data_IF_817511100355
#
_entry.id   IF_817511100355
#
_cell.length_a   1.000
_cell.length_b   1.000
_cell.length_c   1.000
_cell.angle_alpha   90.00
_cell.angle_beta   90.00
_cell.angle_gamma   90.00
#
_symmetry.space_group_name_H-M   'P 1'
#
loop_
_entity.id
_entity.type
_entity.pdbx_description
1 polymer ?
#
# COMPACT_ATOMS: atom_id res chain seq x y z
N UNK A 1 28.46 5.74 3.64
CA UNK A 1 26.44 5.29 2.96
C UNK A 1 27.09 4.82 1.27
N UNK A 2 26.86 3.96 0.32
CA UNK A 2 27.16 3.52 -0.58
C UNK A 2 26.87 4.32 -1.95
N UNK A 3 26.97 4.64 -2.89
CA UNK A 3 26.75 5.24 -3.86
C UNK A 3 25.03 4.36 -4.37
N UNK A 4 24.75 3.40 -4.53
CA UNK A 4 23.02 3.00 -4.73
C UNK A 4 23.05 3.31 -3.29
N UNK A 5 22.70 3.77 -2.14
CA UNK A 5 22.13 4.43 -1.18
C UNK A 5 21.45 5.69 -1.32
N UNK A 6 22.74 6.46 -1.69
CA UNK A 6 22.56 7.75 -2.37
C UNK A 6 21.62 7.87 -3.40
N UNK A 7 21.64 7.29 -4.41
CA UNK A 7 21.02 7.26 -5.62
C UNK A 7 19.24 6.49 -5.37
N UNK A 8 19.03 5.99 -4.10
CA UNK A 8 17.68 5.30 -3.61
C UNK A 8 17.56 6.43 -3.29
N UNK A 9 17.74 7.27 -2.20
CA UNK A 9 17.42 8.07 -1.35
C UNK A 9 17.03 9.08 -2.41
N UNK A 10 17.21 9.87 -3.49
CA UNK A 10 17.10 10.49 -4.35
C UNK A 10 15.50 10.57 -4.66
N UNK A 11 14.88 9.36 -4.32
CA UNK A 11 13.56 8.96 -4.79
C UNK A 11 13.00 9.47 -3.64
N UNK A 12 12.79 9.92 -2.43
CA UNK A 12 12.40 10.75 -1.62
C UNK A 12 11.98 12.29 -2.05
N UNK A 13 12.34 12.98 -2.44
CA UNK A 13 12.31 14.20 -3.60
C UNK A 13 10.91 14.13 -4.34
N UNK A 14 10.62 12.68 -4.88
CA UNK A 14 9.16 12.08 -5.45
C UNK A 14 8.17 12.25 -4.83
N UNK A 15 8.10 11.66 -3.81
CA UNK A 15 6.83 12.16 -2.54
C UNK A 15 6.86 13.36 -2.17
N UNK A 16 5.57 14.02 -2.79
CA UNK A 16 5.35 15.56 -2.32
C UNK A 16 4.15 15.53 -1.36
N UNK A 17 3.05 14.18 -1.42
CA UNK A 17 2.13 14.39 -1.41
C UNK A 17 1.56 13.79 0.17
N UNK A 18 2.42 12.95 0.56
CA UNK A 18 2.84 12.90 1.92
C UNK A 18 3.43 13.69 3.14
N UNK A 19 2.85 14.46 4.01
CA UNK A 19 3.50 15.38 4.47
C UNK A 19 4.07 14.56 5.71
N UNK A 20 5.49 15.23 6.23
CA UNK A 20 6.20 14.33 6.84
C UNK A 20 5.92 14.55 8.51
N UNK A 21 4.92 14.55 9.01
CA UNK A 21 4.09 14.05 10.11
C UNK A 21 3.73 12.46 10.16
N UNK A 22 3.16 12.45 8.54
CA UNK A 22 2.29 11.08 8.73
C UNK A 22 3.53 10.10 8.42
N UNK A 23 4.79 10.55 8.28
CA UNK A 23 6.05 10.01 8.35
C UNK A 23 6.84 9.80 9.87
N UNK A 24 5.89 10.24 10.75
CA UNK A 24 6.32 9.81 11.80
C UNK A 24 7.43 11.47 12.28
N UNK A 25 7.41 12.31 11.59
CA UNK A 25 8.02 13.92 11.92
C UNK A 25 7.20 14.61 13.16
N UNK A 26 7.50 14.87 14.30
CA UNK A 26 7.21 15.86 15.10
C UNK A 26 6.98 16.36 15.38
N UNK A 27 6.33 17.89 14.81
CA UNK A 27 6.69 19.02 14.76
C UNK A 27 6.74 19.82 15.85
N UNK A 28 6.37 19.39 17.18
CA UNK A 28 6.57 19.85 18.20
C UNK A 28 7.98 19.59 18.81
N UNK A 29 8.98 18.95 18.15
CA UNK A 29 10.26 18.34 18.57
C UNK A 29 10.96 19.46 18.85
N UNK A 30 11.96 19.90 19.72
CA UNK A 30 12.36 21.05 19.96
C UNK A 30 14.21 21.09 19.56
N UNK A 31 14.35 19.33 19.99
CA UNK A 31 16.00 19.06 20.05
C UNK A 31 16.21 19.29 18.17
N UNK A 32 17.01 20.06 17.91
CA UNK A 32 17.42 20.15 16.48
C UNK A 32 18.18 18.67 16.37
N UNK A 33 18.50 18.24 16.73
CA UNK A 33 19.31 16.99 16.66
C UNK A 33 18.35 15.61 16.24
N UNK A 34 17.41 15.38 17.20
CA UNK A 34 16.56 14.82 17.09
C UNK A 34 15.13 14.82 15.92
N UNK A 35 15.24 15.90 15.74
CA UNK A 35 14.75 16.72 14.28
C UNK A 35 15.04 16.57 13.00
N UNK A 36 16.16 16.84 12.85
CA UNK A 36 17.19 16.09 11.83
C UNK A 36 16.93 14.08 11.99
N UNK A 37 17.12 13.69 12.62
CA UNK A 37 17.07 12.52 12.81
C UNK A 37 16.05 11.93 12.08
N UNK A 38 14.62 12.14 13.03
CA UNK A 38 13.34 12.20 12.15
C UNK A 38 13.05 12.42 11.23
N UNK A 39 13.80 13.62 10.33
CA UNK A 39 13.36 14.19 9.17
C UNK A 39 14.43 13.29 8.35
N UNK A 40 15.59 12.89 8.39
CA UNK A 40 16.17 11.46 7.50
C UNK A 40 15.32 9.94 7.42
N UNK A 41 14.70 9.99 8.31
CA UNK A 41 13.82 8.69 8.63
C UNK A 41 12.89 8.90 7.57
N UNK A 42 11.90 10.06 7.69
CA UNK A 42 10.64 10.36 6.82
C UNK A 42 11.37 10.35 5.39
N UNK A 43 12.61 10.87 4.76
CA UNK A 43 13.25 11.28 3.81
C UNK A 43 13.45 9.44 3.32
N UNK A 44 13.79 8.97 4.37
CA UNK A 44 14.11 7.41 3.46
C UNK A 44 12.82 6.29 3.40
N UNK A 45 11.82 6.51 4.77
CA UNK A 45 10.87 6.36 4.16
C UNK A 45 9.87 6.88 2.79
N UNK A 46 10.26 7.93 2.58
CA UNK A 46 9.56 8.75 1.30
C UNK A 46 10.08 8.03 0.19
N UNK A 47 11.71 7.87 -0.16
CA UNK A 47 12.37 6.67 -1.17
C UNK A 47 12.08 5.62 -0.93
N UNK A 48 11.65 4.61 0.24
CA UNK A 48 11.32 3.48 -0.46
C UNK A 48 10.17 3.20 -0.90
N UNK A 49 8.79 4.20 0.20
CA UNK A 49 7.63 4.44 -0.69
C UNK A 49 7.33 4.49 -1.92
N UNK A 50 8.39 5.63 -2.67
CA UNK A 50 7.95 5.74 -4.14
C UNK A 50 8.29 4.10 -4.53
N UNK A 51 9.43 3.46 -4.65
CA UNK A 51 10.02 1.95 -4.55
C UNK A 51 9.61 1.31 -4.79
N UNK A 52 8.86 1.35 -3.77
CA UNK A 52 7.52 -0.11 -3.46
C UNK A 52 6.54 0.38 -3.85
N UNK A 53 5.71 1.19 -4.37
CA UNK A 53 4.83 1.92 -5.31
C UNK A 53 5.17 1.17 -6.64
N UNK A 54 6.58 1.64 -7.50
CA UNK A 54 6.41 1.30 -8.84
C UNK A 54 6.64 -0.04 -8.90
N UNK A 55 7.43 -0.63 -7.82
CA UNK A 55 7.22 -2.58 -7.80
C UNK A 55 5.82 -2.85 -7.86
N UNK A 56 4.98 -2.68 -6.93
CA UNK A 56 3.92 -2.71 -6.82
C UNK A 56 3.04 -3.00 -7.84
N UNK A 57 3.44 -1.85 -8.53
CA UNK A 57 2.14 -1.46 -9.99
C UNK A 57 3.04 -2.21 -11.36
N UNK A 58 4.42 -2.59 -11.14
CA UNK A 58 4.84 -3.58 -12.18
C UNK A 58 4.50 -4.83 -11.64
N UNK A 59 4.65 -5.47 -10.49
CA UNK A 59 3.79 -6.46 -10.23
C UNK A 59 2.53 -6.84 -10.75
N UNK A 60 1.27 -5.92 -10.58
CA UNK A 60 0.60 -6.02 -10.54
C UNK A 60 0.19 -6.38 -12.61
N UNK A 61 1.00 -5.67 -13.06
CA UNK A 61 0.74 -5.76 -14.59
C UNK A 61 1.50 -7.32 -14.91
N UNK A 62 2.56 -7.88 -14.30
CA UNK A 62 2.88 -9.06 -14.49
C UNK A 62 2.13 -10.23 -14.08
N UNK A 63 0.82 -9.86 -12.94
CA UNK A 63 -0.16 -10.76 -12.59
C UNK A 63 -1.00 -10.59 -13.85
N UNK A 64 -1.76 -9.25 -14.81
CA UNK A 64 -2.22 -9.43 -15.01
C UNK A 64 -1.93 -9.67 -16.75
N UNK A 65 -0.88 -9.83 -17.09
CA UNK A 65 -0.10 -10.79 -18.14
C UNK A 65 -0.06 -12.02 -18.21
N UNK A 66 0.28 -12.44 -17.21
CA UNK A 66 0.12 -14.06 -16.47
C UNK A 66 -1.14 -14.92 -16.82
N UNK A 67 -2.68 -14.14 -16.39
CA UNK A 67 -3.85 -14.38 -16.60
C UNK A 67 -4.35 -13.95 -17.98
N UNK A 68 -3.77 -13.12 -19.11
CA UNK A 68 -4.36 -12.73 -20.53
C UNK A 68 -3.90 -14.00 -21.39
N UNK A 69 -2.35 -14.57 -20.88
CA UNK A 69 -1.84 -15.67 -21.22
C UNK A 69 -2.45 -17.09 -20.87
N UNK A 70 -3.60 -17.46 -21.35
CA UNK A 70 -4.07 -18.79 -21.74
C UNK A 70 -3.66 -20.06 -20.10
N UNK A 71 -4.44 -20.50 -19.71
CA UNK A 71 -4.53 -21.48 -18.82
C UNK A 71 -3.10 -22.37 -17.96
N UNK A 72 -2.30 -22.79 -18.62
CA UNK A 72 -2.12 -23.54 -19.17
C UNK A 72 0.02 -23.36 -18.49
N UNK A 73 -0.27 -22.06 -18.58
CA UNK A 73 1.68 -21.77 -17.81
C UNK A 73 1.23 -20.36 -16.53
N UNK A 74 0.44 -21.30 -15.63
CA UNK A 74 -0.19 -20.80 -14.34
C UNK A 74 0.88 -21.68 -13.50
N UNK A 75 2.23 -21.60 -13.58
CA UNK A 75 3.42 -21.55 -12.69
C UNK A 75 3.45 -20.84 -12.01
N UNK A 76 3.12 -21.05 -10.41
CA UNK A 76 3.25 -20.43 -9.37
C UNK A 76 4.52 -19.70 -9.05
N UNK A 77 4.32 -18.80 -8.78
CA UNK A 77 5.35 -17.94 -7.65
C UNK A 77 6.96 -17.90 -9.42
N UNK A 78 6.30 -16.39 -10.10
CA UNK A 78 7.09 -15.73 -10.96
C UNK A 78 7.63 -14.69 -9.86
N UNK A 79 8.78 -14.71 -9.11
CA UNK A 79 9.25 -13.19 -8.34
C UNK A 79 8.95 -11.72 -9.02
N UNK A 80 8.05 -10.94 -8.62
CA UNK A 80 7.66 -9.65 -9.10
C UNK A 80 6.44 -9.66 -9.22
N UNK A 81 5.35 -10.56 -8.57
CA UNK A 81 4.28 -10.63 -8.66
C UNK A 81 3.61 -10.29 -6.97
N UNK A 82 2.02 -9.96 -7.12
CA UNK A 82 1.47 -8.83 -6.32
C UNK A 82 0.42 -9.72 -5.45
N UNK A 83 -0.09 -10.53 -6.20
CA UNK A 83 -1.63 -11.23 -5.65
C UNK A 83 -0.65 -12.43 -4.61
N UNK A 84 0.08 -12.71 -4.63
CA UNK A 84 0.69 -13.85 -3.32
C UNK A 84 0.73 -12.91 -2.02
N UNK A 85 0.51 -11.85 -2.08
CA UNK A 85 0.69 -10.88 -0.82
C UNK A 85 -0.57 -10.56 -0.42
N UNK A 86 -1.84 -10.68 -1.12
CA UNK A 86 -3.20 -10.91 -0.83
C UNK A 86 -3.76 -12.10 -0.15
N UNK A 87 -5.04 -11.62 0.78
CA UNK A 87 -5.54 -12.81 1.66
C UNK A 87 -5.37 -13.87 0.67
N UNK A 88 -4.82 -15.19 1.10
CA UNK A 88 -4.78 -16.41 -0.09
C UNK A 88 -6.45 -17.05 0.16
N UNK A 89 -7.07 -17.25 1.05
CA UNK A 89 -8.64 -17.73 1.09
C UNK A 89 -9.34 -17.14 -0.21
N UNK A 90 -9.24 -15.59 -0.68
CA UNK A 90 -9.60 -15.71 -1.89
C UNK A 90 -9.03 -15.75 -3.54
N UNK A 91 -8.27 -16.34 -3.47
CA UNK A 91 -6.28 -16.42 -4.31
C UNK A 91 -7.47 -16.96 -5.67
N UNK A 92 -8.69 -18.10 -5.32
CA UNK A 92 -9.22 -18.90 -6.55
C UNK A 92 -10.42 -17.40 -7.12
N UNK A 93 -10.48 -16.27 -6.48
CA UNK A 93 -11.41 -15.60 -6.60
C UNK A 93 -10.52 -14.03 -7.92
N UNK A 94 -9.55 -13.94 -7.32
CA UNK A 94 -8.21 -13.30 -8.18
C UNK A 94 -7.93 -13.31 -9.78
N UNK A 95 -9.14 -13.33 -10.75
CA UNK A 95 -9.69 -13.25 -12.15
C UNK A 95 -8.97 -11.94 -12.52
N UNK A 96 -8.75 -11.88 -14.21
CA UNK A 96 -8.55 -11.33 -14.92
C UNK A 96 -8.94 -9.45 -14.57
N UNK A 97 -10.45 -9.56 -14.33
CA UNK A 97 -11.08 -8.45 -14.40
C UNK A 97 -10.31 -8.21 -12.52
N UNK A 98 -10.25 -8.71 -11.74
CA UNK A 98 -10.23 -8.54 -10.27
C UNK A 98 -9.08 -7.40 -10.90
N UNK A 99 -7.64 -8.15 -11.13
CA UNK A 99 -6.46 -7.61 -11.15
C UNK A 99 -6.22 -6.22 -11.87
N UNK A 100 -7.17 -6.22 -12.95
CA UNK A 100 -7.59 -5.00 -13.74
C UNK A 100 -7.93 -3.72 -13.15
N UNK A 101 -9.11 -4.04 -11.96
CA UNK A 101 -9.92 -3.58 -11.06
C UNK A 101 -8.64 -2.66 -9.87
N UNK A 102 -7.98 -3.83 -9.60
CA UNK A 102 -6.96 -3.42 -8.43
C UNK A 102 -5.34 -2.56 -9.25
N UNK A 103 -5.40 -2.70 -10.63
CA UNK A 103 -4.13 -1.61 -10.97
C UNK A 103 -4.95 -0.55 -11.29
N UNK A 104 -6.34 -0.32 -11.32
CA UNK A 104 -7.05 1.13 -11.39
C UNK A 104 -6.68 1.77 -10.32
N UNK A 105 -7.08 0.85 -8.71
CA UNK A 105 -7.35 1.52 -8.05
C UNK A 105 -5.70 1.79 -7.17
N UNK A 106 -5.10 0.80 -7.56
CA UNK A 106 -3.80 1.36 -7.30
C UNK A 106 -3.41 2.41 -7.63
N UNK A 107 -3.50 2.58 -9.28
CA UNK A 107 -2.60 3.82 -10.14
C UNK A 107 -3.09 4.84 -8.58
N UNK A 108 -5.04 4.91 -8.49
CA UNK A 108 -5.43 6.32 -7.82
C UNK A 108 -4.83 6.64 -6.38
N UNK A 109 -4.76 5.42 -5.71
CA UNK A 109 -3.66 5.37 -4.44
C UNK A 109 -2.20 5.91 -4.57
N UNK A 110 -2.04 5.27 -5.30
CA UNK A 110 -0.30 5.48 -5.36
C UNK A 110 -0.09 7.19 -5.99
N UNK A 111 -1.15 7.83 -6.82
CA UNK A 111 -0.60 9.04 -7.14
C UNK A 111 -0.77 9.80 -6.27
N UNK A 112 -1.91 9.91 -4.94
CA UNK A 112 -2.22 10.33 -3.72
C UNK A 112 -0.61 10.90 -3.27
N UNK A 113 0.76 9.69 -3.43
CA UNK A 113 1.82 9.74 -2.55
C UNK A 113 2.89 11.08 -3.89
N UNK A 114 2.15 11.77 -4.94
CA UNK A 114 3.02 12.76 -5.30
C UNK A 114 2.09 13.75 -5.14
N UNK A 115 0.66 14.03 -4.99
CA UNK A 115 -0.14 15.66 -5.35
C UNK A 115 -0.26 15.56 -3.68
N UNK A 116 -1.24 15.07 -3.25
CA UNK A 116 -1.96 14.80 -1.95
C UNK A 116 -2.60 14.15 -1.18
N UNK A 117 -1.98 13.56 0.15
CA UNK A 117 -2.06 12.00 0.61
C UNK A 117 -3.63 12.45 1.39
N UNK A 118 -4.21 11.04 0.97
CA UNK A 118 -5.84 11.16 1.54
C UNK A 118 -5.52 9.45 2.08
N UNK A 119 -6.57 8.65 2.89
CA UNK A 119 -6.36 7.58 2.93
C UNK A 119 -7.15 7.03 1.69
N UNK A 120 -6.87 5.46 2.22
CA UNK A 120 -7.43 4.38 1.00
C UNK A 120 -9.22 4.36 1.26
N UNK A 121 -9.76 4.54 -0.02
CA UNK A 121 -11.27 4.49 -0.32
C UNK A 121 -12.38 3.36 -0.28
N UNK A 122 -10.74 2.40 -0.13
CA UNK A 122 -12.15 1.06 -0.04
C UNK A 122 -10.88 -0.07 0.33
N UNK A 123 -11.51 -1.07 0.86
CA UNK A 123 -10.73 -2.03 1.11
C UNK A 123 -9.62 -2.51 0.11
N UNK A 124 -9.67 -2.73 -0.98
CA UNK A 124 -8.34 -3.10 -2.03
C UNK A 124 -7.67 -1.82 -2.04
N UNK A 125 -7.84 -0.86 -1.92
CA UNK A 125 -6.87 0.47 -1.67
C UNK A 125 -6.11 -0.15 -0.20
N UNK A 126 -6.62 0.04 0.62
CA UNK A 126 -5.90 -0.78 2.38
C UNK A 126 -4.82 -1.57 1.77
N UNK A 127 -5.15 -2.91 1.37
CA UNK A 127 -4.82 -3.74 1.23
C UNK A 127 -3.34 -3.44 0.05
N UNK A 128 -3.30 -2.27 -0.63
CA UNK A 128 -2.23 -2.04 -1.41
C UNK A 128 -1.04 -1.41 -0.42
N UNK A 129 -2.11 -1.14 0.31
CA UNK A 129 -0.77 -0.03 1.45
C UNK A 129 -0.66 -0.94 2.04
N UNK A 130 -0.90 -2.24 2.51
CA UNK A 130 -0.15 -3.15 3.66
C UNK A 130 0.87 -3.40 2.55
N UNK A 131 0.74 -4.10 1.60
CA UNK A 131 1.29 -4.63 0.34
C UNK A 131 2.83 -3.87 0.26
N UNK A 132 2.61 -2.32 -0.10
CA UNK A 132 3.49 -1.31 0.47
C UNK A 132 4.16 -1.00 1.12
N UNK A 133 3.79 -1.45 2.58
CA UNK A 133 4.56 -1.57 3.94
C UNK A 133 5.52 -3.27 4.16
N UNK A 134 5.07 -4.08 3.18
CA UNK A 134 6.02 -4.54 2.95
C UNK A 134 7.17 -5.04 2.24
N UNK A 135 6.89 -4.58 0.91
CA UNK A 135 8.28 -4.04 -0.25
C UNK A 135 9.12 -2.82 0.72
N UNK A 136 8.58 -1.77 1.34
CA UNK A 136 9.00 -0.69 2.11
C UNK A 136 10.30 -1.89 3.46
N UNK A 137 9.72 -2.46 3.83
CA UNK A 137 10.67 -3.53 4.80
C UNK A 137 11.50 -4.16 3.93
N UNK A 138 11.59 -5.34 2.75
CA UNK A 138 12.38 -4.81 1.91
C UNK A 138 13.37 -3.88 1.70
N UNK A 139 13.00 -2.79 1.21
CA UNK A 139 13.93 -1.74 0.73
C UNK A 139 14.70 -1.28 2.31
N UNK A 140 14.14 -1.34 3.49
CA UNK A 140 14.75 -1.26 4.79
C UNK A 140 15.98 -2.13 4.56
N UNK A 141 15.59 -3.34 4.51
CA UNK A 141 16.79 -4.16 4.73
C UNK A 141 17.95 -4.22 3.69
N UNK A 142 17.59 -4.50 2.46
CA UNK A 142 18.26 -4.06 1.08
C UNK A 142 19.52 -3.32 1.16
N UNK A 143 19.18 -1.91 1.54
CA UNK A 143 19.28 -0.75 1.84
C UNK A 143 20.40 -0.14 2.87
N UNK A 144 19.79 -0.93 3.95
CA UNK A 144 20.32 -0.63 5.58
C UNK A 144 19.68 0.58 6.01
N UNK A 145 18.45 0.67 5.32
CA UNK A 145 17.76 2.56 6.39
C UNK A 145 17.59 2.09 7.46
N UNK A 146 18.22 3.30 7.74
CA UNK A 146 17.94 4.09 9.38
C UNK A 146 16.42 4.24 9.59
N UNK A 147 15.46 3.62 9.76
CA UNK A 147 13.98 3.86 10.02
C UNK A 147 13.45 3.41 11.82
N UNK A 148 12.92 4.49 11.89
CA UNK A 148 12.24 4.27 13.73
C UNK A 148 11.69 2.99 13.86
N UNK A 149 12.03 1.74 14.99
CA UNK A 149 11.53 0.50 15.32
C UNK A 149 10.21 0.55 14.68
N UNK A 150 9.33 1.86 15.07
CA UNK A 150 7.59 1.86 15.12
C UNK A 150 6.85 1.82 13.68
N UNK A 151 7.91 2.18 12.78
CA UNK A 151 8.10 3.26 11.45
C UNK A 151 6.65 2.63 10.61
N UNK A 152 6.28 0.86 10.78
CA UNK A 152 5.06 0.76 10.06
C UNK A 152 4.45 0.83 10.99
N UNK A 153 3.92 0.75 12.38
CA UNK A 153 2.85 0.96 13.53
C UNK A 153 2.53 2.58 12.97
N UNK A 154 3.47 3.56 12.83
CA UNK A 154 3.18 4.88 12.68
C UNK A 154 2.61 5.01 11.21
N UNK A 155 3.03 4.10 10.13
CA UNK A 155 2.22 3.99 9.11
C UNK A 155 0.88 3.95 9.02
N UNK A 156 0.74 2.38 9.34
CA UNK A 156 -0.71 1.90 9.37
C UNK A 156 -1.48 2.94 10.61
N UNK A 157 -1.42 3.58 11.13
CA UNK A 157 -1.68 4.22 12.37
C UNK A 157 -2.28 5.50 11.17
N UNK A 158 -1.32 6.46 10.55
CA UNK A 158 -1.43 7.89 9.52
C UNK A 158 -1.76 7.29 8.39
N UNK A 159 -1.69 6.46 7.74
CA UNK A 159 -1.74 6.06 6.41
C UNK A 159 -3.27 5.45 6.17
N UNK A 160 -3.82 4.08 7.10
CA UNK A 160 -4.77 3.61 6.66
C UNK A 160 -6.09 4.31 7.88
N UNK A 161 -5.97 5.18 8.43
CA UNK A 161 -7.14 5.58 9.68
C UNK A 161 -7.69 7.15 8.72
N UNK A 162 -8.86 6.76 8.07
CA UNK A 162 -9.49 8.01 8.02
C UNK A 162 -10.42 8.59 9.00
N UNK A 163 -11.01 9.66 8.76
CA UNK A 163 -12.25 9.92 9.77
C UNK A 163 -12.94 8.95 8.72
N UNK A 164 -13.73 8.15 9.56
CA UNK A 164 -15.19 7.06 9.23
C UNK A 164 -14.63 5.70 9.74
N UNK A 165 -12.96 5.23 9.79
CA UNK A 165 -12.83 4.11 9.72
C UNK A 165 -12.81 3.71 10.90
N UNK A 166 -14.08 2.86 11.16
CA UNK A 166 -14.25 2.12 12.62
C UNK A 166 -13.57 0.50 12.48
N UNK A 167 -12.85 0.06 11.29
CA UNK A 167 -12.50 -1.06 10.94
C UNK A 167 -11.08 -0.85 11.26
N UNK A 168 -10.99 -0.80 12.65
CA UNK A 168 -9.31 -1.05 13.54
C UNK A 168 -8.68 -2.26 12.77
N UNK A 169 -8.42 -2.84 12.16
CA UNK A 169 -8.07 -3.81 11.83
C UNK A 169 -6.27 -3.75 12.88
N UNK A 170 -6.61 -4.92 13.99
CA UNK A 170 -5.81 -4.52 15.45
C UNK A 170 -4.65 -4.94 14.97
N UNK A 171 -3.57 -3.98 15.31
CA UNK A 171 -2.19 -4.33 15.76
C UNK A 171 -1.86 -5.48 16.51
N UNK A 172 -2.21 -6.64 16.46
CA UNK A 172 -1.64 -7.61 17.14
C UNK A 172 -0.38 -8.32 15.84
N UNK A 173 0.73 -8.50 16.32
CA UNK A 173 1.73 -9.00 15.56
C UNK A 173 1.90 -10.44 15.80
N UNK A 174 1.63 -11.59 15.50
CA UNK A 174 1.94 -12.17 14.59
C UNK A 174 1.95 -13.07 13.61
N UNK A 175 2.49 -13.67 12.81
CA UNK A 175 3.30 -13.98 11.49
C UNK A 175 2.28 -15.32 11.05
N UNK A 176 1.26 -15.60 12.06
CA UNK A 176 0.63 -17.10 12.17
C UNK A 176 -0.93 -17.20 11.96
N UNK A 177 -1.63 -15.80 12.45
CA UNK A 177 -2.65 -14.94 12.39
C UNK A 177 -3.34 -14.28 11.43
N UNK A 178 -3.12 -13.83 10.18
CA UNK A 178 -3.38 -13.49 8.99
C UNK A 178 -4.59 -14.46 8.30
N UNK A 179 -4.81 -15.20 10.19
CA UNK A 179 -6.94 -15.19 9.90
C UNK A 179 -7.56 -15.14 10.43
N UNK A 180 -6.94 -13.86 11.85
CA UNK A 180 -8.01 -13.28 12.77
C UNK A 180 -8.02 -11.65 12.27
N UNK A 181 -7.96 -11.37 11.22
CA UNK A 181 -8.14 -9.82 10.80
C UNK A 181 -9.80 -10.07 10.98
N UNK A 182 -10.53 -9.55 11.57
CA UNK A 182 -12.16 -9.22 11.43
C UNK A 182 -12.51 -9.26 10.05
N UNK A 183 -11.92 -10.08 9.34
CA UNK A 183 -12.21 -10.35 7.76
C UNK A 183 -13.29 -11.15 7.94
N UNK A 184 -13.66 -10.81 9.02
CA UNK A 184 -15.76 -12.16 9.31
C UNK A 184 -16.52 -11.09 8.59
N UNK A 185 -16.76 -9.79 8.33
CA UNK A 185 -17.75 -9.42 7.94
C UNK A 185 -17.60 -8.05 6.57
N UNK A 186 -16.33 -8.62 5.62
CA UNK A 186 -16.13 -7.49 4.51
C UNK A 186 -16.09 -8.71 3.43
N UNK A 187 -17.02 -9.29 2.64
CA UNK A 187 -17.60 -9.96 1.73
C UNK A 187 -16.60 -9.31 0.53
N UNK A 188 -16.04 -10.32 -0.23
CA UNK A 188 -15.00 -10.00 -1.07
C UNK A 188 -15.22 -8.87 -2.30
N UNK A 189 -16.55 -8.91 -2.21
CA UNK A 189 -17.40 -8.60 -3.41
C UNK A 189 -17.61 -6.84 -3.43
N UNK A 190 -17.22 -6.80 -1.95
CA UNK A 190 -17.15 -5.31 -1.67
C UNK A 190 -15.89 -4.82 -1.55
N UNK A 191 -15.02 -5.43 -2.30
CA UNK A 191 -13.64 -4.93 -2.28
C UNK A 191 -13.31 -3.38 -2.61
N UNK A 192 -14.34 -3.43 -3.91
CA UNK A 192 -14.26 -2.28 -4.84
C UNK A 192 -14.81 -1.67 -4.50
N UNK A 193 -16.02 -1.06 -3.34
CA UNK A 193 -16.82 -0.93 -2.91
C UNK A 193 -16.26 0.66 -2.06
N UNK A 194 -16.56 1.55 -2.29
CA UNK A 194 -16.21 3.12 -1.63
C UNK A 194 -16.53 3.26 -0.36
N UNK A 195 -16.08 3.64 0.66
CA UNK A 195 -16.18 3.98 2.22
C UNK A 195 -16.85 5.27 1.84
N UNK A 196 -18.22 5.32 2.82
CA UNK A 196 -19.16 6.23 2.57
C UNK A 196 -18.53 7.96 2.44
N UNK A 197 -19.11 8.46 1.13
CA UNK A 197 -18.63 9.70 0.90
C UNK A 197 -17.81 9.47 0.12
N UNK A 198 -16.87 8.78 -0.48
CA UNK A 198 -15.32 8.65 -0.92
C UNK A 198 -16.17 8.53 -2.55
N UNK A 199 -14.69 8.31 -3.57
CA UNK A 199 -15.08 8.29 -5.13
C UNK A 199 -13.78 7.14 -5.54
N UNK A 200 -14.26 6.46 -6.12
CA UNK A 200 -13.51 5.53 -6.90
C UNK A 200 -13.75 5.80 -8.43
N UNK A 201 -12.22 5.70 -8.94
CA UNK A 201 -12.18 5.81 -10.74
C UNK A 201 -13.55 5.26 -11.17
N UNK A 202 -14.13 5.16 -12.39
CA UNK A 202 -15.18 4.80 -13.01
C UNK A 202 -15.05 3.13 -13.33
N UNK A 203 -13.79 3.01 -13.59
CA UNK A 203 -13.63 1.62 -13.90
C UNK A 203 -13.77 0.69 -12.88
N UNK A 204 -13.40 0.97 -11.32
CA UNK A 204 -13.53 0.39 -10.27
C UNK A 204 -15.19 -0.26 -9.91
N UNK A 205 -15.60 0.90 -10.21
CA UNK A 205 -17.17 1.04 -9.73
C UNK A 205 -17.88 0.02 -10.77
N UNK A 206 -18.46 -0.75 -10.01
CA UNK A 206 -19.63 -1.39 -10.95
C UNK A 206 -20.57 -0.44 -11.57
N UNK A 207 -20.99 -0.79 -12.55
CA UNK A 207 -22.20 -0.22 -13.36
C UNK A 207 -23.38 -0.35 -12.43
N UNK A 208 -23.64 -1.84 -12.15
CA UNK A 208 -24.77 -2.27 -11.72
C UNK A 208 -24.82 -1.85 -10.02
N UNK A 209 -24.19 -0.87 -9.51
CA UNK A 209 -24.33 -0.61 -7.91
C UNK A 209 -24.81 1.56 -8.27
N UNK A 210 -24.94 1.74 -9.31
CA UNK A 210 -26.00 3.07 -9.62
C UNK A 210 -27.16 2.99 -10.29
N UNK A 211 -27.92 2.10 -9.92
CA UNK A 211 -29.44 1.36 -10.01
C UNK A 211 -30.35 0.87 -8.81
N UNK A 212 -29.45 1.39 -7.46
CA UNK A 212 -30.60 1.48 -6.46
C UNK A 212 -31.21 3.05 -6.25
N UNK A 213 -32.59 2.84 -6.34
CA UNK A 213 -33.39 3.96 -5.89
C UNK A 213 -33.19 4.25 -4.53
#
# INVERSE_FOLDING_TARGET
MGESTTKFMRNARRVSGVPPELLGVDPMEDDPTARAVQQHQADALSAALWCASAYVMDGLFEDLLGRSADESKAAMTADGTILPFLPRRFARKYDFQFVQKLIVAGADLFARLTREWSPPDCVAQELLVRVLFDHVQFYKDTYGLDLAEDWRSTLARELLVGPGNGHSFGSDESDADLGRCNMTSVEFENWFEPFDGRRLPPYVESLESRGRP
#
